data_IF_727185443004
#
_entry.id   IF_727185443004
#
_cell.length_a   1.000
_cell.length_b   1.000
_cell.length_c   1.000
_cell.angle_alpha   90.00
_cell.angle_beta   90.00
_cell.angle_gamma   90.00
#
_symmetry.space_group_name_H-M   'P 1'
#
loop_
_entity.id
_entity.type
_entity.pdbx_description
1 polymer ?
#
# COMPACT_ATOMS: atom_id res chain seq x y z
N UNK A 1 -15.88 7.71 25.46
CA UNK A 1 -16.21 7.08 24.26
C UNK A 1 -15.30 5.57 24.60
N UNK A 2 -15.94 4.38 24.75
CA UNK A 2 -15.43 3.01 25.25
C UNK A 2 -15.60 2.37 23.91
N UNK A 3 -14.29 1.81 23.07
CA UNK A 3 -13.87 1.48 22.40
C UNK A 3 -14.52 -0.36 22.67
N UNK A 4 -15.56 -1.34 22.00
CA UNK A 4 -15.27 -2.45 22.47
C UNK A 4 -13.75 -3.72 21.89
N UNK A 5 -13.70 -4.35 23.21
CA UNK A 5 -12.68 -5.06 22.98
C UNK A 5 -12.78 -5.93 21.76
N UNK A 6 -11.90 -5.75 20.58
CA UNK A 6 -11.42 -6.56 19.17
C UNK A 6 -11.60 -8.23 20.22
N UNK A 7 -12.41 -8.81 19.60
CA UNK A 7 -12.66 -10.55 19.57
C UNK A 7 -11.11 -11.09 18.96
N UNK A 8 -10.45 -11.48 20.26
CA UNK A 8 -9.38 -12.58 19.54
C UNK A 8 -9.36 -13.40 18.95
N UNK A 9 -10.49 -13.83 18.17
CA UNK A 9 -10.48 -14.98 17.00
C UNK A 9 -10.10 -14.27 15.63
N UNK A 10 -9.87 -13.14 14.99
CA UNK A 10 -9.65 -12.72 13.91
C UNK A 10 -8.48 -11.80 13.40
N UNK A 11 -7.52 -11.46 14.79
CA UNK A 11 -6.53 -11.02 14.66
C UNK A 11 -5.65 -11.62 13.58
N UNK A 12 -5.33 -10.68 12.31
CA UNK A 12 -4.27 -11.29 11.49
C UNK A 12 -2.58 -11.50 12.56
N UNK A 13 -2.45 -12.28 12.10
CA UNK A 13 -0.62 -12.46 12.77
C UNK A 13 0.28 -11.85 12.05
N UNK A 14 1.43 -11.85 12.79
CA UNK A 14 2.24 -10.99 12.03
C UNK A 14 2.60 -11.60 10.32
N UNK A 15 2.62 -13.31 10.35
CA UNK A 15 2.97 -13.67 9.18
C UNK A 15 1.97 -13.98 8.46
N UNK A 16 1.09 -13.36 8.65
CA UNK A 16 -0.64 -13.30 7.45
C UNK A 16 -0.25 -12.25 7.34
N UNK A 17 -0.41 -11.34 7.89
CA UNK A 17 -0.23 -9.82 7.81
C UNK A 17 1.49 -9.62 6.37
N UNK A 18 1.86 -9.83 6.75
CA UNK A 18 3.21 -10.13 6.01
C UNK A 18 3.03 -10.81 4.41
N UNK A 19 2.74 -12.23 4.71
CA UNK A 19 1.92 -12.74 3.19
C UNK A 19 1.28 -12.13 2.31
N UNK A 20 0.07 -11.38 3.06
CA UNK A 20 -0.53 -10.25 2.41
C UNK A 20 -0.43 -9.27 1.58
N UNK A 21 0.76 -8.72 2.13
CA UNK A 21 2.30 -7.95 1.93
C UNK A 21 2.42 -8.04 0.92
N UNK A 22 3.34 -9.04 0.95
CA UNK A 22 4.38 -9.82 -0.10
C UNK A 22 3.29 -10.29 -1.61
N UNK A 23 2.23 -10.91 -1.19
CA UNK A 23 1.50 -11.59 -2.11
C UNK A 23 0.62 -10.24 -3.04
N UNK A 24 0.36 -9.49 -2.53
CA UNK A 24 -0.21 -7.97 -2.76
C UNK A 24 0.88 -7.49 -4.07
N UNK A 25 2.64 -7.22 -3.66
CA UNK A 25 3.29 -6.27 -4.21
C UNK A 25 3.65 -7.42 -5.55
N UNK A 26 3.88 -8.43 -5.15
CA UNK A 26 4.27 -9.17 -6.39
C UNK A 26 3.39 -9.63 -6.97
N UNK A 27 1.95 -10.11 -6.92
CA UNK A 27 1.02 -9.97 -7.41
C UNK A 27 0.59 -8.88 -8.41
N UNK A 28 0.76 -7.67 -7.92
CA UNK A 28 0.42 -6.26 -8.77
C UNK A 28 1.59 -6.19 -9.39
N UNK A 29 2.89 -5.76 -8.89
CA UNK A 29 3.94 -5.31 -9.66
C UNK A 29 4.66 -6.32 -10.39
N UNK A 30 5.33 -7.83 -10.08
CA UNK A 30 6.03 -8.53 -10.44
C UNK A 30 5.30 -8.91 -11.85
N UNK A 31 3.57 -9.33 -11.41
CA UNK A 31 3.08 -10.49 -12.85
C UNK A 31 2.20 -9.40 -13.37
N UNK A 32 1.97 -8.02 -13.28
CA UNK A 32 1.59 -6.88 -14.31
C UNK A 32 2.62 -6.11 -14.76
N UNK A 33 3.14 -5.85 -14.46
CA UNK A 33 4.39 -4.94 -15.53
C UNK A 33 5.22 -5.01 -15.55
N UNK A 34 5.95 -6.05 -15.37
CA UNK A 34 6.97 -6.85 -15.54
C UNK A 34 7.87 -7.08 -16.84
N UNK A 35 6.93 -7.44 -17.72
CA UNK A 35 6.82 -7.69 -19.21
C UNK A 35 6.93 -6.12 -20.09
N UNK A 36 5.98 -5.12 -19.64
CA UNK A 36 6.48 -3.61 -19.89
C UNK A 36 7.43 -2.98 -19.45
N UNK A 37 8.20 -3.13 -18.00
CA UNK A 37 9.66 -3.24 -17.81
C UNK A 37 10.45 -3.46 -18.55
N UNK A 38 10.57 -5.01 -18.91
CA UNK A 38 11.47 -5.85 -19.47
C UNK A 38 11.78 -5.45 -21.22
N UNK A 39 10.61 -4.75 -21.76
CA UNK A 39 10.58 -4.34 -23.09
C UNK A 39 11.10 -2.69 -22.85
N UNK A 40 10.88 -1.94 -21.87
CA UNK A 40 11.16 -0.66 -21.97
C UNK A 40 13.16 -0.42 -20.88
N UNK A 41 13.39 -0.86 -20.34
CA UNK A 41 14.11 -1.10 -19.86
C UNK A 41 15.53 -2.05 -20.20
N UNK A 42 14.84 -3.43 -20.64
CA UNK A 42 15.94 -4.39 -21.20
C UNK A 42 16.59 -5.17 -20.21
N UNK A 43 18.15 -4.84 -20.61
CA UNK A 43 19.37 -5.22 -19.55
C UNK A 43 19.61 -4.49 -18.24
N UNK A 44 19.04 -2.91 -17.94
CA UNK A 44 18.62 -2.37 -17.11
C UNK A 44 17.73 -2.77 -16.13
N UNK A 45 16.51 -3.53 -16.21
CA UNK A 45 15.64 -3.51 -14.99
C UNK A 45 15.98 -3.92 -13.98
N UNK A 46 17.04 -4.32 -13.75
CA UNK A 46 17.73 -4.41 -12.22
C UNK A 46 18.26 -3.53 -11.48
N UNK A 47 18.24 -2.55 -12.07
CA UNK A 47 18.80 -1.13 -11.68
C UNK A 47 17.44 -0.48 -11.09
N UNK A 48 16.85 -0.30 -12.18
CA UNK A 48 15.34 0.48 -11.98
C UNK A 48 14.28 -0.47 -10.57
N UNK A 49 14.89 -1.63 -10.66
CA UNK A 49 13.91 -2.50 -9.29
C UNK A 49 15.01 -1.97 -8.09
N UNK A 50 15.96 -2.08 -8.21
CA UNK A 50 17.00 -1.48 -6.92
C UNK A 50 16.89 -0.06 -6.82
N UNK A 51 16.78 1.26 -7.50
CA UNK A 51 16.21 2.20 -7.02
C UNK A 51 14.44 2.08 -6.76
N UNK A 52 13.88 1.77 -7.22
CA UNK A 52 12.24 1.19 -6.40
C UNK A 52 12.31 0.99 -5.27
N UNK A 53 13.57 -0.56 -5.31
CA UNK A 53 13.78 -0.91 -3.88
C UNK A 53 13.86 0.52 -2.92
N UNK A 54 14.67 1.33 -2.66
CA UNK A 54 15.36 2.28 -2.34
C UNK A 54 14.15 3.31 -1.84
N UNK A 55 13.55 3.41 -2.68
CA UNK A 55 12.37 4.38 -2.42
C UNK A 55 11.56 3.84 -1.64
N UNK A 56 10.96 2.60 -1.62
CA UNK A 56 10.31 1.69 -1.39
C UNK A 56 10.32 1.63 0.47
N UNK A 57 11.80 1.54 0.74
CA UNK A 57 12.25 1.31 1.96
C UNK A 57 12.61 2.34 2.86
N UNK A 58 12.37 3.66 2.34
CA UNK A 58 12.39 5.16 3.14
C UNK A 58 11.07 5.11 2.97
N UNK A 59 10.08 4.87 2.14
CA UNK A 59 8.22 4.76 2.52
C UNK A 59 8.27 4.29 3.53
N UNK A 60 8.37 2.47 3.38
CA UNK A 60 8.46 1.96 4.41
C UNK A 60 8.66 2.10 6.01
N UNK A 61 9.69 3.00 6.04
CA UNK A 61 10.37 3.28 7.21
C UNK A 61 9.29 4.39 7.76
N UNK A 62 9.07 5.19 6.68
CA UNK A 62 8.59 6.78 7.37
C UNK A 62 6.99 6.05 7.92
N UNK A 63 6.41 4.91 7.04
CA UNK A 63 5.16 4.02 7.70
C UNK A 63 4.97 3.37 8.99
N UNK A 64 6.19 2.71 8.91
CA UNK A 64 6.11 2.16 10.01
C UNK A 64 6.96 2.94 11.45
N UNK A 65 7.33 3.65 11.52
CA UNK A 65 7.34 5.00 12.37
C UNK A 65 6.29 5.45 12.89
N UNK A 66 5.68 5.68 12.19
CA UNK A 66 4.28 6.36 11.99
C UNK A 66 3.14 5.86 12.98
N UNK A 67 2.85 4.38 12.15
CA UNK A 67 2.02 3.12 12.59
C UNK A 67 2.87 2.48 14.45
N UNK A 68 3.63 2.74 14.72
CA UNK A 68 3.97 2.24 15.73
C UNK A 68 4.18 3.77 16.76
N UNK A 69 3.70 5.06 16.34
CA UNK A 69 3.57 6.27 17.28
C UNK A 69 1.68 5.96 17.07
N UNK A 70 1.01 5.78 16.38
CA UNK A 70 -0.46 5.89 16.47
C UNK A 70 -1.29 4.68 16.23
N UNK A 71 -1.29 3.35 16.86
CA UNK A 71 -2.16 2.70 16.63
C UNK A 71 -3.65 2.60 16.42
N UNK A 72 -3.94 2.74 15.35
CA UNK A 72 -5.44 2.71 14.61
C UNK A 72 -5.80 2.05 14.05
N UNK A 73 -6.74 1.39 13.54
CA UNK A 73 -7.42 0.47 12.78
C UNK A 73 -7.76 1.07 11.42
N UNK A 74 -7.73 2.55 10.84
CA UNK A 74 -7.81 3.28 9.99
C UNK A 74 -6.65 3.29 8.95
N UNK A 75 -5.51 3.15 9.20
CA UNK A 75 -4.64 3.03 8.18
C UNK A 75 -4.11 4.63 7.43
N UNK A 76 -3.30 4.40 6.52
CA UNK A 76 -3.19 5.80 5.88
C UNK A 76 -4.08 6.58 5.58
N UNK A 77 -5.46 6.53 5.96
CA UNK A 77 -6.57 7.12 5.82
C UNK A 77 -6.47 7.89 7.40
N UNK A 78 -6.15 7.16 8.52
CA UNK A 78 -6.17 8.06 9.52
C UNK A 78 -5.41 8.62 10.15
N UNK A 79 -4.21 8.52 9.39
CA UNK A 79 -2.70 9.59 9.61
C UNK A 79 -3.41 11.26 8.61
N UNK A 80 -3.90 10.82 7.22
CA UNK A 80 -4.06 11.77 6.91
C UNK A 80 -5.34 12.77 7.23
N UNK A 81 -6.35 11.92 7.56
CA UNK A 81 -7.45 12.81 8.59
C UNK A 81 -6.79 13.32 9.72
N UNK A 82 -5.94 12.37 10.88
CA UNK A 82 -5.16 13.21 11.91
C UNK A 82 -4.39 14.57 11.43
N UNK A 83 -3.64 14.30 10.02
CA UNK A 83 -2.66 15.42 9.26
C UNK A 83 -3.13 16.53 8.94
N UNK A 84 -4.34 16.53 8.68
CA UNK A 84 -5.26 17.55 7.48
C UNK A 84 -6.50 17.60 8.25
N UNK A 85 -7.30 17.34 9.14
CA UNK A 85 -8.20 17.51 9.88
C UNK A 85 -9.46 17.12 9.30
N UNK A 86 -10.44 17.59 9.76
CA UNK A 86 -12.25 17.37 9.21
C UNK A 86 -12.32 18.21 7.96
N UNK A 87 -11.32 18.58 6.68
CA UNK A 87 -11.88 19.17 5.68
C UNK A 87 -12.03 18.71 4.26
N UNK A 88 -12.78 19.52 3.52
CA UNK A 88 -12.90 19.23 2.17
C UNK A 88 -11.19 18.76 1.58
N UNK A 89 -9.81 19.02 2.14
CA UNK A 89 -8.77 18.37 1.52
C UNK A 89 -8.85 16.92 1.93
N UNK A 90 -9.53 16.31 3.57
CA UNK A 90 -9.41 14.85 3.89
C UNK A 90 -10.57 13.95 2.68
N UNK A 91 -11.87 14.82 2.39
CA UNK A 91 -12.75 14.08 1.74
C UNK A 91 -12.04 14.34 0.13
N UNK A 92 -11.20 14.96 -0.36
CA UNK A 92 -10.84 15.39 -1.69
C UNK A 92 -9.49 13.95 -1.82
N UNK A 93 -9.03 13.71 -0.51
CA UNK A 93 -7.45 13.04 -0.83
C UNK A 93 -8.33 11.45 -0.57
N UNK A 94 -9.63 11.41 0.53
CA UNK A 94 -10.39 10.22 0.13
C UNK A 94 -10.45 9.38 -0.80
N UNK A 95 -11.38 10.47 -2.02
CA UNK A 95 -11.52 10.05 -3.48
C UNK A 95 -10.51 10.08 -4.04
N UNK A 96 -9.34 10.68 -3.73
CA UNK A 96 -8.23 10.43 -4.90
C UNK A 96 -7.43 9.06 -4.29
N UNK A 97 -7.35 8.65 -3.27
CA UNK A 97 -7.27 7.20 -2.92
C UNK A 97 -8.01 6.16 -3.42
N UNK A 98 -9.58 6.26 -3.32
CA UNK A 98 -10.69 5.72 -3.94
C UNK A 98 -10.45 5.60 -5.32
N UNK A 99 -9.97 6.42 -6.38
CA UNK A 99 -9.88 6.48 -7.88
C UNK A 99 -8.46 5.46 -7.65
N UNK A 100 -7.47 5.34 -6.90
CA UNK A 100 -6.16 4.41 -7.16
C UNK A 100 -6.37 3.33 -7.30
N UNK A 101 -7.34 2.90 -5.79
CA UNK A 101 -7.89 1.64 -5.68
C UNK A 101 -8.37 1.04 -6.97
N UNK A 102 -9.50 1.81 -7.91
CA UNK A 102 -9.79 1.34 -8.77
C UNK A 102 -8.89 1.38 -9.88
N UNK A 103 -8.10 2.22 -10.16
CA UNK A 103 -7.26 1.76 -10.75
C UNK A 103 -6.12 0.89 -10.85
N UNK A 104 -5.56 0.56 -9.92
CA UNK A 104 -4.74 -0.93 -9.31
C UNK A 104 -5.86 -1.80 -9.92
N UNK A 105 -6.99 -1.89 -9.28
CA UNK A 105 -8.06 -3.02 -9.90
C UNK A 105 -8.20 -3.03 -11.31
N UNK A 106 -7.88 -2.42 -12.41
CA UNK A 106 -8.42 -2.17 -13.73
C UNK A 106 -6.79 -3.05 -14.25
N UNK A 107 -5.51 -2.27 -13.66
CA UNK A 107 -4.18 -2.84 -13.39
C UNK A 107 -3.99 -4.61 -13.30
N UNK A 108 -4.68 -5.20 -11.88
CA UNK A 108 -4.82 -6.33 -12.26
C UNK A 108 -5.77 -7.27 -13.20
N UNK A 109 -6.83 -6.33 -13.92
CA UNK A 109 -7.87 -7.00 -14.24
C UNK A 109 -7.09 -7.04 -15.65
N UNK A 110 -5.99 -6.16 -16.30
CA UNK A 110 -5.24 -6.44 -17.21
C UNK A 110 -4.10 -7.09 -17.40
N UNK A 111 -3.72 -7.85 -16.20
CA UNK A 111 -2.78 -8.57 -16.00
C UNK A 111 -2.76 -10.13 -16.37
N UNK A 112 -4.10 -10.04 -15.45
CA UNK A 112 -4.53 -11.56 -15.62
C UNK A 112 -5.83 -11.56 -16.16
N UNK A 113 -6.23 -10.89 -16.91
CA UNK A 113 -7.28 -11.17 -17.91
C UNK A 113 -7.10 -11.55 -19.49
#
# INVERSE_FOLDING_TARGET
>A
MNVPPVKAGSAIGMIAAVSIGIGGMVGAGIFSILGVVAHAAGNAMWLAFAIGGVVALLSTYSYAKLGATFPSAGGAVHFLVKSFGDGILAGGLNLFMWAGYIISLALYATAFG
#
